data_IF_241794070094
#
_entry.id   IF_241794070094
#
_cell.length_a   1.000
_cell.length_b   1.000
_cell.length_c   1.000
_cell.angle_alpha   90.00
_cell.angle_beta   90.00
_cell.angle_gamma   90.00
#
_symmetry.space_group_name_H-M   'P 1'
#
loop_
_entity.id
_entity.type
_entity.pdbx_description
1 polymer ?
#
# COMPACT_ATOMS: atom_id res chain seq x y z
N UNK A 1 26.12 -24.25 7.83
CA UNK A 1 25.42 -25.20 8.52
C UNK A 1 24.45 -26.36 7.80
N UNK A 2 23.72 -25.70 7.22
CA UNK A 2 23.00 -26.11 5.78
C UNK A 2 23.67 -26.93 4.54
N UNK A 3 24.67 -26.52 3.81
CA UNK A 3 25.67 -26.66 2.93
C UNK A 3 26.04 -28.10 3.57
N UNK A 4 27.05 -27.73 4.32
CA UNK A 4 27.64 -28.83 5.14
C UNK A 4 27.04 -30.24 5.75
N UNK A 5 25.24 -30.36 5.80
CA UNK A 5 24.76 -31.39 5.82
C UNK A 5 24.79 -31.74 4.54
N UNK A 6 24.50 -31.08 3.51
CA UNK A 6 24.34 -31.63 1.82
C UNK A 6 26.07 -32.60 1.74
N UNK A 7 27.06 -31.70 1.80
CA UNK A 7 28.53 -32.44 1.51
C UNK A 7 28.51 -33.37 2.52
N UNK A 8 28.58 -33.77 3.55
CA UNK A 8 28.83 -34.71 4.32
C UNK A 8 27.67 -36.10 4.44
N UNK A 9 26.36 -35.76 3.68
CA UNK A 9 25.74 -36.58 2.99
C UNK A 9 26.06 -37.17 1.56
N UNK A 10 26.93 -36.67 0.62
CA UNK A 10 27.63 -36.44 -0.69
C UNK A 10 28.58 -37.52 -0.34
N UNK A 11 29.37 -37.59 0.86
CA UNK A 11 30.11 -38.26 1.21
C UNK A 11 30.19 -39.55 1.97
N UNK A 12 28.56 -39.82 2.58
CA UNK A 12 27.59 -41.10 2.23
C UNK A 12 28.02 -41.08 3.93
N UNK A 13 28.51 -40.47 4.83
CA UNK A 13 28.17 -40.32 6.19
C UNK A 13 26.72 -40.03 6.49
N UNK A 14 26.44 -40.90 7.71
CA UNK A 14 25.34 -41.19 8.36
C UNK A 14 24.79 -40.49 8.75
N UNK A 15 23.61 -39.97 8.66
CA UNK A 15 22.61 -38.94 9.32
C UNK A 15 22.99 -38.72 10.57
N UNK A 16 22.28 -39.31 11.71
CA UNK A 16 23.49 -39.44 13.31
C UNK A 16 24.27 -38.82 13.50
N UNK A 17 25.39 -39.44 12.79
CA UNK A 17 27.35 -38.62 12.69
C UNK A 17 26.76 -36.81 12.17
N UNK A 18 26.19 -36.81 10.95
CA UNK A 18 25.99 -36.01 10.73
C UNK A 18 25.41 -35.15 11.31
N UNK A 19 24.29 -34.85 12.28
CA UNK A 19 23.31 -34.34 13.11
C UNK A 19 24.50 -34.20 14.54
N UNK A 20 25.00 -35.01 14.75
CA UNK A 20 26.23 -34.56 16.10
C UNK A 20 27.52 -33.62 15.28
N UNK A 21 28.26 -34.40 14.29
CA UNK A 21 29.14 -33.05 13.64
C UNK A 21 28.51 -31.37 13.40
N UNK A 22 27.30 -31.50 12.59
CA UNK A 22 27.16 -30.37 12.58
C UNK A 22 26.06 -29.62 13.93
N UNK A 23 26.06 -29.89 14.86
CA UNK A 23 25.16 -29.31 16.15
C UNK A 23 23.91 -29.34 15.89
N UNK A 24 23.05 -30.24 15.13
CA UNK A 24 22.19 -30.49 14.88
C UNK A 24 20.95 -31.78 15.06
N UNK A 25 20.01 -32.12 14.77
CA UNK A 25 19.15 -32.87 14.95
C UNK A 25 18.97 -33.57 13.61
N UNK A 26 19.12 -35.11 13.84
CA UNK A 26 18.48 -36.11 12.23
C UNK A 26 17.69 -35.49 11.93
N UNK A 27 16.14 -34.88 11.99
CA UNK A 27 14.91 -34.46 11.50
C UNK A 27 15.76 -32.87 10.94
N UNK A 28 16.39 -32.60 11.53
CA UNK A 28 16.94 -31.01 10.69
C UNK A 28 17.85 -31.45 9.52
N UNK A 29 18.33 -32.63 9.48
CA UNK A 29 19.70 -33.13 8.81
C UNK A 29 18.61 -33.57 7.14
N UNK A 30 17.63 -34.40 7.53
CA UNK A 30 16.71 -35.00 6.64
C UNK A 30 15.80 -34.11 6.52
N UNK A 31 15.61 -32.85 6.71
CA UNK A 31 14.70 -32.23 5.98
C UNK A 31 15.97 -31.32 4.70
N UNK A 32 16.98 -30.41 5.46
CA UNK A 32 18.03 -30.04 4.15
C UNK A 32 18.06 -31.17 2.79
N UNK A 33 18.68 -32.47 3.17
CA UNK A 33 18.75 -33.19 2.28
C UNK A 33 17.62 -33.36 1.55
N UNK A 34 16.39 -33.46 1.81
CA UNK A 34 15.14 -33.93 1.11
C UNK A 34 14.83 -32.22 0.46
N UNK A 35 15.11 -30.72 0.90
CA UNK A 35 14.86 -30.27 0.34
C UNK A 35 16.08 -29.45 -0.99
N UNK A 36 16.69 -30.27 -0.23
CA UNK A 36 18.10 -30.06 -1.91
C UNK A 36 17.83 -31.33 -2.60
N UNK A 37 17.34 -32.14 -2.58
CA UNK A 37 16.94 -33.71 -3.52
C UNK A 37 15.39 -32.88 -4.49
N UNK A 38 14.86 -31.63 -3.47
CA UNK A 38 13.70 -31.44 -4.33
C UNK A 38 13.91 -30.17 -5.41
N UNK A 39 14.85 -29.19 -4.99
CA UNK A 39 15.31 -28.14 -5.41
C UNK A 39 16.77 -27.53 -5.43
N UNK A 40 17.59 -28.28 -5.16
CA UNK A 40 18.99 -28.03 -5.43
C UNK A 40 19.40 -26.85 -4.17
N UNK A 41 20.68 -26.15 -4.59
CA UNK A 41 21.19 -25.13 -3.90
C UNK A 41 20.06 -23.96 -3.42
N UNK A 42 19.13 -23.98 -4.52
CA UNK A 42 18.15 -23.37 -4.10
C UNK A 42 17.22 -23.46 -2.83
N UNK A 43 17.21 -24.97 -2.95
CA UNK A 43 16.20 -25.46 -1.95
C UNK A 43 17.00 -25.29 -0.23
N UNK A 44 17.98 -24.85 0.07
CA UNK A 44 19.19 -24.36 0.85
C UNK A 44 18.94 -22.69 1.55
N UNK A 45 18.14 -22.10 0.47
CA UNK A 45 17.71 -20.76 0.81
C UNK A 45 16.48 -20.78 1.72
N UNK A 46 16.24 -19.77 2.77
CA UNK A 46 15.34 -19.35 4.19
C UNK A 46 14.71 -18.93 3.25
N UNK A 47 12.95 -19.52 3.75
CA UNK A 47 12.14 -19.50 2.84
C UNK A 47 11.64 -17.97 3.58
N UNK A 48 11.16 -17.41 2.56
CA UNK A 48 10.63 -15.76 3.14
C UNK A 48 9.51 -16.39 4.39
N UNK A 49 9.95 -15.57 5.78
CA UNK A 49 9.57 -15.75 6.59
C UNK A 49 7.97 -14.61 6.91
N UNK A 50 6.77 -14.85 6.55
CA UNK A 50 5.77 -14.12 7.09
C UNK A 50 5.71 -13.49 8.43
N UNK A 51 6.58 -12.29 8.80
CA UNK A 51 6.53 -11.44 9.76
C UNK A 51 5.22 -11.50 10.50
N UNK A 52 5.03 -10.74 11.44
CA UNK A 52 3.97 -10.98 12.52
C UNK A 52 3.34 -10.01 11.56
N UNK A 53 2.29 -10.55 11.33
CA UNK A 53 0.79 -9.55 11.07
C UNK A 53 0.56 -8.34 11.60
N UNK A 54 0.95 -7.12 10.76
CA UNK A 54 0.64 -6.21 11.43
C UNK A 54 -0.82 -5.85 11.54
N UNK A 55 -0.95 -5.75 12.97
CA UNK A 55 -2.16 -5.01 13.46
C UNK A 55 -2.55 -3.58 13.44
N UNK A 56 -2.37 -2.90 12.52
CA UNK A 56 -2.72 -2.00 12.08
C UNK A 56 -3.91 -2.14 11.22
N UNK A 57 -5.11 -1.41 11.38
CA UNK A 57 -6.53 -1.00 10.48
C UNK A 57 -5.86 0.57 9.27
N UNK A 58 -5.23 -0.05 8.71
CA UNK A 58 -4.49 0.84 7.75
C UNK A 58 -5.99 1.81 7.64
N UNK A 59 -7.17 0.82 6.56
CA UNK A 59 -8.82 1.68 6.65
C UNK A 59 -9.16 2.18 7.52
N UNK A 60 -9.54 2.09 8.60
CA UNK A 60 -9.61 3.18 9.21
C UNK A 60 -8.54 4.26 9.33
N UNK A 61 -7.76 4.07 9.61
CA UNK A 61 -6.80 5.60 9.43
C UNK A 61 -7.15 6.09 8.27
N UNK A 62 -7.49 5.54 6.89
CA UNK A 62 -7.90 6.28 5.72
C UNK A 62 -9.55 7.36 5.77
N UNK A 63 -10.16 6.08 6.43
CA UNK A 63 -11.75 6.49 6.58
C UNK A 63 -11.64 7.52 7.26
N UNK A 64 -11.11 7.42 8.88
CA UNK A 64 -11.25 8.40 9.47
C UNK A 64 -10.59 9.79 9.06
N UNK A 65 -9.80 10.34 8.48
CA UNK A 65 -9.43 11.32 7.72
C UNK A 65 -9.82 11.85 6.58
N UNK A 66 -10.67 11.02 5.95
CA UNK A 66 -12.03 11.75 4.97
C UNK A 66 -12.94 12.05 5.67
N UNK A 67 -13.39 11.68 6.77
CA UNK A 67 -14.41 11.93 7.65
C UNK A 67 -13.89 13.30 8.04
N UNK A 68 -12.91 13.83 8.02
CA UNK A 68 -12.20 15.29 8.71
C UNK A 68 -12.47 15.37 10.54
N UNK A 69 -11.75 15.91 10.88
CA UNK A 69 -11.99 16.55 12.54
C UNK A 69 -13.64 16.91 12.98
N UNK A 70 -14.19 16.11 14.07
CA UNK A 70 -15.39 17.22 14.65
C UNK A 70 -14.85 18.15 14.51
N UNK A 71 -16.01 19.75 13.98
CA UNK A 71 -16.35 21.02 14.55
C UNK A 71 -15.81 21.05 15.84
N UNK A 72 -16.32 20.44 17.30
CA UNK A 72 -15.92 20.57 18.33
C UNK A 72 -14.83 20.81 18.61
N UNK A 73 -13.46 20.17 17.87
CA UNK A 73 -11.88 20.12 17.59
C UNK A 73 -11.35 21.37 17.34
N UNK A 74 -12.07 22.52 16.68
CA UNK A 74 -11.65 23.85 15.85
C UNK A 74 -10.19 23.64 15.42
N UNK A 75 -10.21 22.36 14.75
CA UNK A 75 -9.41 22.42 13.45
C UNK A 75 -9.94 21.59 12.25
N UNK A 76 -9.43 22.30 11.13
CA UNK A 76 -9.86 22.81 9.99
C UNK A 76 -9.28 20.65 9.09
N UNK A 77 -8.11 20.08 9.68
CA UNK A 77 -7.76 19.56 9.34
C UNK A 77 -7.52 18.31 10.37
N UNK A 78 -6.97 17.23 9.80
CA UNK A 78 -6.13 16.14 10.89
C UNK A 78 -4.31 16.67 10.68
N UNK A 79 -4.20 16.99 11.70
CA UNK A 79 -2.72 16.74 12.63
C UNK A 79 -2.05 15.27 12.58
N UNK A 80 -1.04 14.14 12.57
CA UNK A 80 -1.03 13.38 12.28
C UNK A 80 -0.78 12.78 13.74
N UNK A 81 -0.73 13.82 15.40
CA UNK A 81 -0.51 13.53 16.25
C UNK A 81 -2.38 13.31 16.74
N UNK A 82 -3.24 14.21 16.06
CA UNK A 82 -4.45 14.66 16.59
C UNK A 82 -5.35 13.34 16.32
N UNK A 83 -4.96 12.63 14.87
CA UNK A 83 -5.67 11.69 14.53
C UNK A 83 -5.09 10.53 15.03
N UNK A 84 -3.96 10.18 15.76
CA UNK A 84 -3.65 9.42 16.24
C UNK A 84 -3.74 8.75 17.88
N UNK A 85 -4.46 10.36 18.35
CA UNK A 85 -4.41 10.71 19.72
C UNK A 85 -6.62 9.86 19.52
N UNK A 86 -6.88 10.46 18.64
CA UNK A 86 -8.56 9.68 18.26
C UNK A 86 -8.69 8.25 17.98
N UNK A 87 -7.60 7.62 17.23
CA UNK A 87 -7.93 6.51 16.87
C UNK A 87 -7.33 5.28 17.97
N UNK A 88 -6.83 6.06 18.92
CA UNK A 88 -5.43 5.30 19.71
C UNK A 88 -4.61 4.87 19.72
N UNK A 89 -3.64 5.27 18.17
CA UNK A 89 -2.84 5.08 18.46
C UNK A 89 -1.52 5.31 18.02
N UNK A 90 -0.29 4.93 17.62
CA UNK A 90 0.89 5.91 17.53
C UNK A 90 0.74 7.02 15.87
N UNK A 91 1.49 8.43 16.19
CA UNK A 91 1.30 9.30 15.02
C UNK A 91 2.78 8.90 14.07
N UNK A 92 3.25 7.98 14.23
CA UNK A 92 4.37 7.31 12.81
C UNK A 92 3.21 6.33 11.77
N UNK A 93 2.59 5.50 12.95
CA UNK A 93 1.74 4.49 12.37
C UNK A 93 0.37 5.59 11.26
N UNK A 94 0.18 6.50 11.88
CA UNK A 94 -0.93 7.77 11.07
C UNK A 94 0.10 8.18 9.76
N UNK A 95 1.23 8.67 10.12
CA UNK A 95 1.95 8.91 9.16
C UNK A 95 2.27 8.08 8.04
N UNK A 96 2.91 7.18 8.30
CA UNK A 96 3.25 5.92 7.62
C UNK A 96 1.96 5.59 6.21
N UNK A 97 0.64 5.06 6.68
CA UNK A 97 -0.45 5.05 6.48
C UNK A 97 -0.60 6.48 5.13
N UNK A 98 -0.52 7.55 5.70
CA UNK A 98 -0.86 8.49 4.82
C UNK A 98 0.27 8.61 3.54
N UNK A 99 1.70 8.46 3.65
CA UNK A 99 2.72 8.33 2.64
C UNK A 99 2.41 7.21 2.05
N UNK A 100 1.88 6.28 2.40
CA UNK A 100 1.66 5.03 1.66
C UNK A 100 0.29 4.78 0.76
N UNK A 101 -0.74 5.99 0.91
CA UNK A 101 -1.84 6.29 0.66
C UNK A 101 -1.79 7.16 -0.44
N UNK A 102 -0.55 8.33 -0.61
CA UNK A 102 -0.64 9.54 -0.89
C UNK A 102 -1.87 10.55 -0.13
N UNK A 103 -2.00 10.38 0.62
CA UNK A 103 -3.58 11.02 1.52
C UNK A 103 -2.54 12.51 2.53
N UNK A 104 -2.87 13.86 1.98
CA UNK A 104 -2.74 14.70 2.23
C UNK A 104 -3.76 15.52 2.78
N UNK A 105 -4.27 15.72 4.65
CA UNK A 105 -4.99 16.12 5.34
C UNK A 105 -5.83 17.41 5.07
N UNK A 106 -4.60 17.87 4.42
CA UNK A 106 -4.67 19.32 4.19
C UNK A 106 -4.82 19.89 2.73
N UNK A 107 -4.78 19.04 2.36
CA UNK A 107 -5.27 19.54 0.69
C UNK A 107 -6.16 18.67 0.31
N UNK A 108 -7.23 19.26 0.59
CA UNK A 108 -8.79 19.47 -0.21
C UNK A 108 -8.49 19.30 -2.00
N UNK A 109 -8.98 18.25 -2.69
CA UNK A 109 -9.40 18.66 -4.21
C UNK A 109 -10.29 18.37 -4.52
N UNK A 110 -11.47 19.85 -5.12
CA UNK A 110 -12.37 19.37 -5.37
C UNK A 110 -12.51 18.81 -6.58
N UNK A 111 -13.09 17.36 -7.01
CA UNK A 111 -13.70 16.63 -8.06
C UNK A 111 -14.85 17.07 -8.60
N UNK A 112 -14.71 17.73 -9.53
CA UNK A 112 -16.29 18.26 -10.42
C UNK A 112 -16.78 16.71 -11.46
N UNK A 113 -17.81 16.07 -11.11
CA UNK A 113 -18.47 14.99 -11.73
C UNK A 113 -19.78 15.66 -12.34
N UNK A 114 -19.59 15.02 -13.32
CA UNK A 114 -21.67 15.33 -13.83
C UNK A 114 -21.94 13.76 -14.07
N UNK A 115 -23.17 13.57 -13.79
CA UNK A 115 -23.98 12.54 -14.00
C UNK A 115 -24.60 12.57 -15.72
N UNK A 116 -24.84 13.73 -16.27
CA UNK A 116 -25.29 14.11 -17.63
C UNK A 116 -24.52 12.85 -18.57
N UNK A 117 -25.58 11.80 -19.54
CA UNK A 117 -24.93 10.99 -20.06
C UNK A 117 -24.58 12.13 -21.14
N UNK A 118 -24.27 13.50 -21.64
CA UNK A 118 -24.21 13.97 -22.78
C UNK A 118 -23.05 14.64 -22.45
N UNK A 119 -22.16 14.83 -21.33
CA UNK A 119 -21.44 15.82 -20.86
C UNK A 119 -20.51 15.80 -22.19
N UNK A 120 -19.89 14.65 -22.92
CA UNK A 120 -18.66 14.77 -23.25
C UNK A 120 -19.14 15.36 -24.74
N UNK A 121 -20.83 15.31 -25.19
CA UNK A 121 -20.78 16.12 -26.72
C UNK A 121 -20.88 17.13 -25.97
N UNK A 122 -21.52 17.74 -24.87
CA UNK A 122 -21.59 19.43 -24.89
C UNK A 122 -20.30 19.80 -24.46
N UNK A 123 -19.40 18.98 -24.17
CA UNK A 123 -18.14 19.93 -23.72
C UNK A 123 -17.37 19.69 -25.60
N UNK A 124 -17.66 18.49 -25.98
CA UNK A 124 -17.02 18.46 -27.53
C UNK A 124 -17.84 19.92 -28.40
N UNK A 125 -18.78 19.86 -28.43
CA UNK A 125 -19.35 21.08 -28.88
C UNK A 125 -18.90 22.43 -28.64
N UNK A 126 -18.71 22.84 -27.00
CA UNK A 126 -18.63 24.49 -26.53
C UNK A 126 -16.99 23.90 -27.09
N UNK A 127 -16.15 23.30 -26.79
CA UNK A 127 -14.89 22.98 -27.59
C UNK A 127 -14.85 23.75 -28.66
N UNK A 128 -15.60 23.22 -29.70
CA UNK A 128 -15.48 23.25 -31.27
C UNK A 128 -16.24 24.64 -31.66
N UNK A 129 -16.71 25.34 -30.95
CA UNK A 129 -16.81 26.86 -30.85
C UNK A 129 -15.61 27.81 -30.59
N UNK A 130 -14.63 27.40 -29.99
CA UNK A 130 -13.56 28.03 -29.80
C UNK A 130 -11.88 27.46 -30.81
N UNK A 131 -12.53 26.20 -31.10
CA UNK A 131 -11.18 25.44 -32.26
C UNK A 131 -11.78 25.97 -33.58
N UNK A 132 -13.12 26.35 -33.77
CA UNK A 132 -13.50 26.62 -35.56
C UNK A 132 -15.03 27.61 -35.21
N UNK A 133 -14.15 29.03 -34.93
CA UNK A 133 -15.50 29.83 -34.38
C UNK A 133 -16.38 30.37 -35.47
N UNK A 134 -17.78 30.36 -35.28
CA UNK A 134 -18.47 30.48 -36.63
C UNK A 134 -18.27 31.89 -37.00
N UNK A 135 -18.82 32.47 -38.45
CA UNK A 135 -18.39 33.87 -38.76
C UNK A 135 -19.75 34.35 -38.09
N UNK A 136 -19.44 35.36 -37.59
CA UNK A 136 -20.58 36.64 -37.20
C UNK A 136 -20.92 35.89 -35.62
N UNK A 137 -20.69 35.33 -34.97
CA UNK A 137 -20.95 34.68 -33.92
C UNK A 137 -20.76 35.49 -32.76
N UNK A 138 -21.33 35.72 -31.41
CA UNK A 138 -20.96 36.27 -30.13
C UNK A 138 -21.14 34.65 -28.96
N UNK A 139 -20.31 34.42 -28.59
CA UNK A 139 -19.83 33.56 -27.55
C UNK A 139 -20.20 34.19 -25.87
N UNK A 140 -21.33 34.48 -25.70
CA UNK A 140 -21.41 34.55 -24.18
C UNK A 140 -21.46 33.63 -23.13
N UNK A 141 -20.61 33.60 -22.33
CA UNK A 141 -20.17 33.14 -21.00
C UNK A 141 -20.65 33.85 -19.66
N UNK A 142 -21.66 33.17 -19.05
CA UNK A 142 -22.23 33.48 -17.64
C UNK A 142 -22.05 32.69 -16.87
N UNK A 143 -20.99 33.20 -15.53
CA UNK A 143 -20.42 31.69 -14.63
C UNK A 143 -21.17 33.03 -12.85
N UNK A 144 -21.89 32.37 -12.71
CA UNK A 144 -22.51 32.76 -11.17
C UNK A 144 -21.58 32.29 -10.27
N UNK A 145 -20.47 33.04 -10.01
CA UNK A 145 -19.60 32.84 -8.71
C UNK A 145 -20.47 32.36 -7.16
N UNK A 146 -20.87 31.56 -6.84
CA UNK A 146 -21.16 31.15 -5.09
C UNK A 146 -20.11 31.56 -4.31
N UNK A 147 -20.21 32.80 -3.59
CA UNK A 147 -19.29 33.27 -2.48
C UNK A 147 -19.68 32.50 -1.26
N UNK A 148 -18.55 31.12 -1.21
CA UNK A 148 -18.72 30.54 0.10
C UNK A 148 -17.12 31.71 0.86
#
# INVERSE_FOLDING_TARGET
MRARIVLLAAEGVANTRIAAEVGTTTMSVWKWRNRYTRAGVEGLVDAPRAGRPKRVDEKRIITATLQGPSKSLGVTHWSSRLLANHLKIGNATVARAWRKYGVQPWRSETFKFSTDPELVGKVTDIVGLYLAPPENAIVLCVDEKSQI
#
